data_IF_783033222683
#
_entry.id   IF_783033222683
#
_cell.length_a   1.000
_cell.length_b   1.000
_cell.length_c   1.000
_cell.angle_alpha   90.00
_cell.angle_beta   90.00
_cell.angle_gamma   90.00
#
_symmetry.space_group_name_H-M   'P 1'
#
loop_
_entity.id
_entity.type
_entity.pdbx_description
1 polymer ?
#
# COMPACT_ATOMS: atom_id res chain seq x y z
N UNK A 1 10.55 -46.03 -3.01
CA UNK A 1 11.31 -46.78 -1.92
C UNK A 1 11.10 -46.35 -0.71
N UNK A 2 11.70 -45.01 0.44
CA UNK A 2 11.46 -44.82 1.50
C UNK A 2 10.06 -45.16 2.41
N UNK A 3 8.83 -45.28 1.86
CA UNK A 3 7.76 -45.78 2.25
C UNK A 3 7.01 -46.79 2.31
N UNK A 4 7.97 -48.16 1.58
CA UNK A 4 8.18 -49.60 2.05
C UNK A 4 8.87 -49.98 3.08
N UNK A 5 9.20 -51.26 3.58
CA UNK A 5 9.40 -51.69 4.63
C UNK A 5 9.70 -50.55 5.83
N UNK A 6 9.01 -50.50 6.50
CA UNK A 6 9.35 -49.65 7.86
C UNK A 6 9.64 -50.34 8.83
N UNK A 7 10.98 -50.22 9.39
CA UNK A 7 11.12 -50.71 11.18
C UNK A 7 12.14 -51.93 10.62
N UNK A 8 12.02 -52.53 9.76
CA UNK A 8 13.23 -53.56 9.02
C UNK A 8 12.13 -54.41 8.76
N UNK A 9 10.61 -53.76 8.18
CA UNK A 9 9.83 -55.24 7.50
C UNK A 9 10.35 -55.05 6.62
N UNK A 10 10.15 -56.40 5.95
CA UNK A 10 10.83 -56.84 4.40
C UNK A 10 9.69 -56.74 3.39
N UNK A 11 10.84 -55.80 2.75
CA UNK A 11 9.37 -54.84 1.51
C UNK A 11 10.59 -54.61 0.14
N UNK A 12 9.84 -54.30 -1.04
CA UNK A 12 10.62 -54.08 -2.35
C UNK A 12 10.18 -52.73 -3.05
N UNK A 13 10.82 -52.50 -4.24
CA UNK A 13 10.38 -51.24 -4.70
C UNK A 13 10.85 -51.37 -6.01
N UNK A 14 10.05 -50.79 -6.95
CA UNK A 14 10.12 -51.55 -8.52
C UNK A 14 9.90 -50.02 -9.01
N UNK A 15 10.71 -49.61 -10.37
CA UNK A 15 9.97 -48.24 -10.78
C UNK A 15 9.88 -48.83 -12.60
N UNK A 16 9.15 -48.45 -13.14
CA UNK A 16 9.11 -49.09 -14.06
C UNK A 16 9.12 -47.75 -15.23
N UNK A 17 9.99 -47.64 -16.71
CA UNK A 17 10.20 -46.41 -17.19
C UNK A 17 9.96 -46.70 -18.37
N UNK A 18 8.92 -45.57 -19.03
CA UNK A 18 9.03 -45.76 -20.81
C UNK A 18 10.19 -44.88 -21.44
N UNK A 19 10.29 -45.19 -22.46
CA UNK A 19 10.99 -43.64 -23.10
C UNK A 19 10.13 -42.90 -23.69
N UNK A 20 8.91 -43.35 -23.42
CA UNK A 20 7.37 -42.27 -23.86
C UNK A 20 7.16 -40.84 -22.90
N UNK A 21 7.92 -41.35 -21.45
CA UNK A 21 7.93 -40.87 -20.08
C UNK A 21 8.51 -39.16 -20.26
N UNK A 22 7.89 -38.41 -19.88
CA UNK A 22 8.50 -36.37 -20.02
C UNK A 22 9.71 -36.51 -19.76
N UNK A 23 10.20 -37.13 -18.74
CA UNK A 23 12.14 -37.14 -18.58
C UNK A 23 12.54 -37.83 -19.70
N UNK A 24 12.44 -39.19 -20.24
CA UNK A 24 12.78 -39.07 -21.57
C UNK A 24 12.55 -38.34 -22.82
N UNK A 25 11.30 -37.92 -22.70
CA UNK A 25 11.25 -36.67 -23.79
C UNK A 25 12.28 -35.20 -23.94
N UNK A 26 12.24 -35.67 -22.70
CA UNK A 26 12.82 -33.76 -23.04
C UNK A 26 14.66 -34.06 -22.93
N UNK A 27 15.40 -35.06 -22.59
CA UNK A 27 16.45 -34.79 -22.13
C UNK A 27 17.41 -36.25 -22.86
N UNK A 28 16.38 -37.39 -23.74
CA UNK A 28 17.43 -38.35 -24.27
C UNK A 28 16.42 -39.34 -25.22
N UNK A 29 15.37 -39.22 -25.38
CA UNK A 29 14.24 -40.24 -25.92
C UNK A 29 14.32 -40.14 -27.14
N UNK A 30 14.72 -39.21 -28.26
CA UNK A 30 14.51 -39.52 -29.78
C UNK A 30 15.67 -40.04 -29.83
N UNK A 31 17.21 -40.29 -29.82
CA UNK A 31 18.20 -41.37 -30.07
C UNK A 31 17.79 -42.25 -29.71
N UNK A 32 17.15 -42.46 -28.46
CA UNK A 32 17.53 -43.57 -28.29
C UNK A 32 16.36 -44.31 -28.41
N UNK A 33 15.24 -44.66 -28.59
CA UNK A 33 13.91 -44.68 -29.72
C UNK A 33 14.51 -45.16 -30.81
N UNK A 34 15.31 -44.17 -31.45
CA UNK A 34 15.62 -44.23 -32.64
C UNK A 34 16.74 -45.62 -33.11
N UNK A 35 17.62 -45.73 -31.53
CA UNK A 35 18.55 -46.86 -32.02
C UNK A 35 17.60 -47.91 -31.83
N UNK A 36 16.67 -48.03 -30.79
CA UNK A 36 15.57 -49.23 -30.70
C UNK A 36 14.53 -49.93 -31.81
N UNK A 37 14.11 -48.63 -32.52
CA UNK A 37 13.76 -49.25 -33.91
C UNK A 37 14.85 -49.38 -34.87
N UNK A 38 15.96 -49.66 -34.75
CA UNK A 38 17.12 -49.73 -35.35
C UNK A 38 17.06 -51.28 -35.43
N UNK A 39 17.46 -51.52 -33.91
CA UNK A 39 17.82 -52.77 -33.49
C UNK A 39 16.66 -53.73 -33.53
N UNK A 40 15.28 -53.25 -33.90
CA UNK A 40 14.11 -54.53 -33.68
C UNK A 40 13.98 -55.11 -32.85
N UNK A 41 13.66 -54.36 -31.51
CA UNK A 41 13.64 -54.91 -30.43
C UNK A 41 11.73 -54.56 -30.15
N UNK A 42 11.26 -55.74 -29.87
CA UNK A 42 9.47 -55.67 -29.31
C UNK A 42 9.38 -54.95 -28.14
N UNK A 43 8.07 -54.19 -28.38
CA UNK A 43 7.91 -52.76 -27.61
C UNK A 43 7.11 -53.87 -25.95
N UNK A 44 6.90 -54.86 -25.36
CA UNK A 44 6.18 -55.28 -24.80
C UNK A 44 7.86 -56.15 -23.90
N UNK A 45 9.00 -56.23 -24.35
CA UNK A 45 10.03 -57.09 -23.34
C UNK A 45 10.36 -55.55 -22.50
N UNK A 46 10.71 -55.90 -21.75
CA UNK A 46 11.41 -55.54 -20.50
C UNK A 46 13.12 -55.24 -20.73
N UNK A 47 13.18 -53.91 -21.53
CA UNK A 47 14.56 -53.74 -21.83
C UNK A 47 15.45 -53.45 -20.49
N UNK A 48 16.51 -54.02 -20.17
CA UNK A 48 17.25 -54.12 -19.24
C UNK A 48 19.27 -54.04 -19.86
N UNK A 49 19.55 -52.67 -20.17
CA UNK A 49 21.23 -53.09 -20.37
C UNK A 49 21.76 -51.80 -19.73
N UNK A 50 22.80 -51.87 -19.42
CA UNK A 50 24.18 -50.87 -18.40
C UNK A 50 23.72 -49.24 -19.13
N UNK A 51 23.86 -49.23 -20.69
CA UNK A 51 23.76 -47.90 -21.50
C UNK A 51 22.62 -47.19 -21.15
N UNK A 52 21.49 -47.94 -20.44
CA UNK A 52 20.18 -47.17 -20.83
C UNK A 52 19.86 -46.88 -19.55
N UNK A 53 20.77 -47.32 -18.40
CA UNK A 53 20.50 -46.72 -17.26
C UNK A 53 21.79 -46.02 -16.91
N UNK A 54 22.64 -45.41 -17.67
CA UNK A 54 23.68 -44.62 -17.70
C UNK A 54 23.29 -43.35 -18.44
N UNK A 55 22.15 -43.67 -19.22
CA UNK A 55 21.06 -42.64 -20.21
C UNK A 55 19.96 -41.93 -19.24
N UNK A 56 19.62 -42.47 -18.33
CA UNK A 56 18.44 -42.37 -17.44
C UNK A 56 19.11 -41.37 -16.33
N UNK A 57 20.36 -42.20 -15.89
CA UNK A 57 20.91 -41.79 -15.02
C UNK A 57 21.58 -40.15 -15.70
N UNK A 58 21.64 -39.91 -16.43
CA UNK A 58 22.38 -38.61 -16.86
C UNK A 58 20.93 -37.40 -17.11
N UNK A 59 20.20 -38.06 -17.98
CA UNK A 59 18.56 -37.42 -17.67
C UNK A 59 18.28 -37.01 -16.40
N UNK A 60 18.39 -37.85 -15.58
CA UNK A 60 18.28 -36.87 -14.15
C UNK A 60 19.11 -36.19 -13.74
N UNK A 61 20.36 -36.03 -14.01
CA UNK A 61 21.67 -35.19 -13.30
C UNK A 61 21.00 -33.72 -13.95
N UNK A 62 20.81 -34.12 -15.54
CA UNK A 62 20.78 -33.01 -16.18
C UNK A 62 19.08 -32.19 -15.90
N UNK A 63 18.12 -32.79 -15.37
CA UNK A 63 16.77 -31.96 -14.79
C UNK A 63 17.35 -31.60 -13.14
N UNK A 64 17.96 -32.54 -12.54
CA UNK A 64 18.24 -31.89 -11.02
C UNK A 64 19.54 -30.44 -11.46
N UNK A 65 20.29 -30.68 -12.48
CA UNK A 65 21.19 -29.34 -12.68
C UNK A 65 20.13 -28.49 -13.27
N UNK A 66 19.40 -28.48 -13.91
CA UNK A 66 18.19 -27.55 -14.87
C UNK A 66 17.31 -26.70 -13.73
N UNK A 67 17.20 -27.71 -12.39
CA UNK A 67 15.92 -27.17 -11.55
C UNK A 67 17.40 -26.17 -10.55
N UNK A 68 18.21 -26.76 -10.89
CA UNK A 68 19.39 -26.24 -9.71
C UNK A 68 20.07 -25.02 -10.37
N UNK A 69 20.05 -25.11 -11.40
CA UNK A 69 20.25 -23.36 -12.05
C UNK A 69 19.32 -22.69 -11.81
N UNK A 70 18.08 -22.91 -12.69
CA UNK A 70 16.40 -22.06 -12.30
C UNK A 70 16.78 -21.21 -10.70
N UNK A 71 16.64 -22.13 -9.94
CA UNK A 71 16.77 -21.63 -8.28
C UNK A 71 17.66 -20.78 -8.40
N UNK A 72 19.28 -21.40 -8.60
CA UNK A 72 20.14 -20.04 -8.56
C UNK A 72 20.04 -18.61 -9.55
N UNK A 73 19.60 -19.03 -10.48
CA UNK A 73 19.16 -17.56 -11.48
C UNK A 73 18.11 -17.12 -10.28
N UNK A 74 16.78 -16.68 -10.08
CA UNK A 74 16.06 -16.40 -9.01
C UNK A 74 16.77 -15.84 -7.97
N UNK A 75 17.24 -16.79 -7.39
CA UNK A 75 18.04 -16.20 -5.95
C UNK A 75 19.06 -14.99 -6.22
N UNK A 76 19.66 -15.20 -7.23
CA UNK A 76 21.05 -13.81 -8.31
C UNK A 76 19.83 -12.30 -8.03
N UNK A 77 18.94 -12.65 -8.69
CA UNK A 77 18.07 -11.42 -9.04
C UNK A 77 17.70 -11.21 -7.45
N UNK A 78 17.07 -11.95 -6.84
CA UNK A 78 16.41 -11.51 -5.66
C UNK A 78 17.04 -11.16 -4.55
N UNK A 79 18.70 -11.63 -4.30
CA UNK A 79 19.39 -10.85 -3.05
C UNK A 79 19.50 -9.81 -3.78
N UNK A 80 19.62 -8.77 -4.63
CA UNK A 80 19.79 -7.40 -5.29
C UNK A 80 18.54 -6.40 -4.29
N UNK A 81 17.30 -7.15 -4.80
CA UNK A 81 16.26 -6.96 -4.13
C UNK A 81 15.86 -6.90 -2.54
N UNK A 82 16.82 -7.78 -2.12
CA UNK A 82 16.46 -8.54 -0.77
C UNK A 82 17.82 -7.27 0.32
N UNK A 83 18.72 -7.06 -0.58
CA UNK A 83 19.81 -5.96 0.24
C UNK A 83 18.49 -4.47 0.23
N UNK A 84 18.42 -3.88 -0.68
CA UNK A 84 17.68 -2.73 -0.94
C UNK A 84 15.97 -2.80 0.37
N UNK A 85 15.51 -3.91 0.00
CA UNK A 85 14.39 -4.30 1.40
C UNK A 85 14.92 -4.18 2.61
N UNK A 86 16.18 -4.88 3.38
CA UNK A 86 16.64 -4.47 4.48
C UNK A 86 16.58 -3.09 4.76
N UNK A 87 17.28 -2.23 3.62
CA UNK A 87 17.53 -0.66 4.54
C UNK A 87 16.20 -0.22 4.22
N UNK A 88 15.27 -0.53 3.41
CA UNK A 88 14.21 0.08 3.41
C UNK A 88 12.97 -0.14 4.57
N UNK A 89 13.26 -1.49 4.71
CA UNK A 89 12.63 -1.99 6.19
C UNK A 89 13.29 -1.15 7.39
N UNK A 90 14.66 -1.13 7.79
CA UNK A 90 15.30 -0.75 8.72
C UNK A 90 14.99 0.65 8.71
N UNK A 91 14.72 1.51 7.69
CA UNK A 91 14.68 3.17 7.41
C UNK A 91 12.90 3.28 7.95
N UNK A 92 12.23 2.15 7.86
CA UNK A 92 10.43 2.35 8.23
C UNK A 92 10.77 2.16 9.39
N UNK A 93 11.02 0.97 10.29
CA UNK A 93 11.45 0.84 11.83
C UNK A 93 12.23 2.27 12.65
N UNK A 94 13.05 2.79 12.24
CA UNK A 94 13.57 3.49 12.20
C UNK A 94 12.71 4.69 12.62
N UNK A 95 11.58 5.45 11.51
CA UNK A 95 11.03 6.20 11.53
C UNK A 95 9.56 5.74 12.61
N UNK A 96 9.25 4.34 12.88
CA UNK A 96 8.16 4.09 13.89
C UNK A 96 8.73 3.89 15.33
N UNK A 97 9.81 3.81 14.99
CA UNK A 97 10.84 3.80 16.26
C UNK A 97 10.75 5.34 17.17
N UNK A 98 11.45 6.13 16.34
CA UNK A 98 12.19 7.63 16.51
C UNK A 98 11.06 8.51 17.51
N UNK A 99 11.42 8.89 18.43
CA UNK A 99 10.67 9.69 19.70
C UNK A 99 11.12 11.05 19.04
N UNK A 100 11.46 11.22 17.60
CA UNK A 100 11.23 12.61 16.98
C UNK A 100 12.13 12.63 15.49
N UNK A 101 11.08 13.18 14.24
CA UNK A 101 11.87 12.86 13.23
C UNK A 101 11.69 14.89 13.28
N UNK A 102 11.97 15.79 13.60
CA UNK A 102 12.11 17.15 13.52
C UNK A 102 13.54 17.54 12.55
N UNK A 103 14.06 16.84 13.17
CA UNK A 103 15.96 17.15 12.53
C UNK A 103 15.43 16.21 10.94
N UNK A 104 15.18 15.16 11.15
CA UNK A 104 15.69 14.16 9.73
C UNK A 104 14.39 14.49 8.70
N UNK A 105 13.68 15.12 9.11
CA UNK A 105 12.47 16.00 8.20
C UNK A 105 12.99 17.10 7.70
N UNK A 106 14.00 18.13 8.31
CA UNK A 106 14.34 19.23 8.02
C UNK A 106 15.61 19.13 7.13
N UNK A 107 16.03 18.12 7.72
CA UNK A 107 17.57 17.76 6.80
C UNK A 107 17.24 17.52 5.59
N UNK A 108 15.89 17.02 5.21
CA UNK A 108 15.08 16.72 3.69
C UNK A 108 15.36 17.54 2.82
N UNK A 109 14.40 18.75 3.59
CA UNK A 109 14.02 19.74 3.16
C UNK A 109 15.59 20.91 3.09
N UNK A 110 16.31 21.10 3.89
CA UNK A 110 17.55 21.45 3.41
C UNK A 110 18.31 20.88 2.30
N UNK A 111 18.29 19.84 2.20
CA UNK A 111 19.05 19.41 0.95
C UNK A 111 17.97 19.79 0.03
N UNK A 112 16.60 19.81 -0.36
CA UNK A 112 16.42 20.06 -1.27
C UNK A 112 16.17 21.31 -1.90
N UNK A 113 16.04 22.63 -0.69
CA UNK A 113 16.28 23.62 -1.04
C UNK A 113 17.65 23.75 -1.63
N UNK A 114 19.04 23.03 -1.03
CA UNK A 114 20.57 23.35 -1.26
C UNK A 114 19.99 22.71 -2.89
N UNK A 115 19.86 21.81 -3.41
CA UNK A 115 19.62 21.08 -4.60
C UNK A 115 19.27 22.08 -5.21
N UNK A 116 18.00 22.67 -5.02
CA UNK A 116 17.11 23.65 -5.83
C UNK A 116 17.85 25.21 -5.96
N UNK A 117 18.63 25.27 -5.35
CA UNK A 117 19.69 26.58 -5.25
C UNK A 117 20.76 25.97 -6.12
N UNK A 118 21.56 25.22 -5.74
CA UNK A 118 22.84 24.98 -7.13
C UNK A 118 22.11 24.51 -8.33
N UNK A 119 21.06 24.02 -8.50
CA UNK A 119 20.64 23.79 -9.89
C UNK A 119 20.44 25.41 -10.36
N UNK A 120 19.81 26.20 -10.16
CA UNK A 120 19.49 27.19 -10.52
C UNK A 120 20.52 28.72 -10.26
N UNK A 121 21.76 28.47 -9.61
CA UNK A 121 22.98 29.31 -9.32
C UNK A 121 24.19 28.71 -9.80
N UNK A 122 24.02 27.69 -11.13
CA UNK A 122 25.30 27.32 -11.43
C UNK A 122 26.74 28.24 -11.45
N UNK A 123 27.97 27.90 -10.93
CA UNK A 123 29.02 28.25 -11.08
C UNK A 123 29.37 29.73 -10.44
N UNK A 124 30.31 30.64 -10.15
CA UNK A 124 30.35 32.21 -9.93
C UNK A 124 30.01 33.56 -10.56
N UNK A 125 29.42 32.91 -12.06
CA UNK A 125 29.01 34.15 -12.29
C UNK A 125 27.38 34.46 -12.02
N UNK A 126 27.03 35.55 -11.72
CA UNK A 126 25.99 35.69 -11.56
C UNK A 126 24.78 36.09 -12.46
N UNK A 127 25.38 36.71 -13.92
CA UNK A 127 24.33 36.44 -15.26
C UNK A 127 24.22 34.98 -15.38
N UNK A 128 24.60 33.61 -15.50
CA UNK A 128 23.86 32.16 -15.37
C UNK A 128 23.34 32.19 -14.30
N UNK A 129 22.49 32.90 -13.18
CA UNK A 129 21.74 32.71 -12.07
C UNK A 129 20.65 32.92 -12.41
N UNK A 130 19.53 31.93 -12.34
CA UNK A 130 18.00 31.99 -12.67
C UNK A 130 17.07 32.10 -11.20
N UNK A 131 17.49 33.16 -10.65
CA UNK A 131 16.67 33.34 -9.20
C UNK A 131 15.43 33.26 -9.19
N UNK A 132 14.67 33.79 -10.37
CA UNK A 132 13.19 33.97 -10.84
C UNK A 132 12.67 31.99 -10.68
N UNK A 133 13.33 31.63 -11.76
CA UNK A 133 12.74 30.40 -11.63
C UNK A 133 13.17 29.42 -10.10
N UNK A 134 14.16 29.91 -9.28
CA UNK A 134 14.36 29.42 -7.82
C UNK A 134 13.16 29.70 -7.19
N UNK A 135 12.81 30.60 -7.32
CA UNK A 135 11.59 31.65 -6.04
C UNK A 135 10.59 30.95 -6.70
N UNK A 136 10.34 30.64 -7.83
CA UNK A 136 9.46 29.74 -8.80
C UNK A 136 8.92 28.19 -7.97
N UNK A 137 9.79 27.73 -8.12
CA UNK A 137 10.41 26.67 -7.56
C UNK A 137 9.98 26.12 -6.27
N UNK A 138 10.70 27.35 -5.31
CA UNK A 138 10.37 27.27 -4.03
C UNK A 138 9.08 27.54 -2.79
N UNK A 139 8.63 28.26 -4.11
CA UNK A 139 7.33 28.47 -3.61
C UNK A 139 6.47 27.36 -4.00
N UNK A 140 6.35 26.73 -4.63
CA UNK A 140 5.29 25.39 -5.05
C UNK A 140 5.27 24.77 -3.30
N UNK A 141 6.04 24.53 -2.61
CA UNK A 141 6.14 24.13 -1.70
C UNK A 141 6.57 25.03 -0.43
N UNK A 142 7.85 25.82 -0.36
CA UNK A 142 7.99 26.50 0.94
C UNK A 142 6.57 27.75 0.70
N UNK A 143 6.87 28.18 2.17
CA UNK A 143 5.80 29.04 2.48
C UNK A 143 6.56 30.57 2.46
N UNK A 144 7.02 31.34 1.29
CA UNK A 144 8.30 32.31 1.48
C UNK A 144 7.51 33.62 1.17
N UNK A 145 8.11 33.98 2.73
CA UNK A 145 7.80 35.29 3.16
C UNK A 145 7.45 36.83 2.21
N UNK A 146 6.63 37.42 2.20
CA UNK A 146 6.45 38.95 1.53
C UNK A 146 7.59 39.28 1.03
N UNK A 147 8.50 39.75 0.15
CA UNK A 147 10.06 40.24 0.65
C UNK A 147 11.37 39.43 0.01
N UNK A 148 11.15 37.98 0.62
CA UNK A 148 11.30 36.76 -0.11
C UNK A 148 11.52 36.97 -1.17
N UNK A 149 12.65 36.74 -2.10
CA UNK A 149 12.48 36.54 -3.50
C UNK A 149 14.03 37.04 -4.03
N UNK A 150 13.80 37.25 -5.65
CA UNK A 150 14.88 37.29 -6.59
C UNK A 150 15.33 38.53 -6.30
N UNK A 151 14.48 39.84 -6.24
CA UNK A 151 15.16 41.41 -5.82
C UNK A 151 16.19 41.52 -4.53
N UNK A 152 16.04 40.44 -3.69
CA UNK A 152 16.56 40.36 -2.38
C UNK A 152 18.01 39.44 -2.39
N UNK A 153 17.55 38.25 -3.24
CA UNK A 153 18.77 37.60 -3.39
C UNK A 153 20.03 37.92 -4.25
N UNK A 154 19.35 39.02 -4.93
CA UNK A 154 20.55 38.99 -6.41
C UNK A 154 21.47 39.76 -6.04
N UNK A 155 21.65 40.34 -4.65
CA UNK A 155 23.05 40.90 -3.64
C UNK A 155 24.01 39.78 -2.77
N UNK A 156 23.36 38.45 -2.64
CA UNK A 156 23.71 37.43 -1.46
C UNK A 156 24.74 36.88 -2.14
N UNK A 157 25.37 36.03 -1.77
CA UNK A 157 26.00 34.80 -2.34
C UNK A 157 25.45 33.68 -2.09
N UNK A 158 26.09 32.43 -2.55
CA UNK A 158 25.12 31.18 -2.52
C UNK A 158 24.64 30.51 -1.46
N UNK A 159 25.67 30.82 -0.52
CA UNK A 159 25.60 30.61 1.02
C UNK A 159 24.50 31.14 2.44
N UNK A 160 25.00 32.46 2.11
CA UNK A 160 23.85 32.91 2.22
C UNK A 160 22.46 33.08 1.72
N UNK A 161 22.29 32.47 0.69
CA UNK A 161 20.89 32.32 0.16
C UNK A 161 20.27 30.97 0.78
N UNK A 162 21.17 30.07 0.57
CA UNK A 162 20.98 28.96 1.48
C UNK A 162 20.61 28.97 3.25
N UNK A 163 21.91 29.61 3.60
CA UNK A 163 21.30 29.92 5.41
C UNK A 163 19.92 30.40 5.32
N UNK A 164 19.91 31.69 4.24
CA UNK A 164 18.08 32.35 5.03
C UNK A 164 16.84 31.61 4.34
N UNK A 165 17.29 30.53 3.78
CA UNK A 165 16.41 30.10 3.08
C UNK A 165 15.96 28.22 4.26
N UNK A 166 17.28 27.95 4.48
CA UNK A 166 17.05 27.30 5.70
C UNK A 166 16.49 27.77 7.31
N UNK A 167 16.81 29.29 7.31
CA UNK A 167 16.35 29.35 8.16
C UNK A 167 14.89 30.00 8.21
N UNK A 168 14.55 30.01 7.14
CA UNK A 168 13.11 30.65 6.99
C UNK A 168 11.81 29.09 7.23
N UNK A 169 12.54 27.92 6.49
CA UNK A 169 12.12 26.63 6.05
C UNK A 169 11.91 26.14 7.55
N UNK A 170 13.07 26.36 8.39
CA UNK A 170 12.63 25.79 9.70
C UNK A 170 11.76 26.76 10.99
N UNK A 171 11.62 27.90 10.55
CA UNK A 171 10.27 28.99 10.99
C UNK A 171 9.04 28.71 10.74
N UNK A 172 9.01 28.28 9.39
CA UNK A 172 7.86 28.01 8.86
C UNK A 172 7.13 26.54 8.91
N UNK A 173 8.11 25.43 9.39
CA UNK A 173 7.93 24.25 9.83
C UNK A 173 8.17 24.21 11.35
N UNK A 174 8.17 25.24 11.97
CA UNK A 174 7.79 25.09 13.54
C UNK A 174 6.20 25.99 13.73
N UNK A 175 5.86 26.69 12.87
CA UNK A 175 4.99 28.15 12.78
C UNK A 175 3.64 27.29 12.30
N UNK A 176 3.81 26.25 11.34
CA UNK A 176 3.07 25.62 10.71
C UNK A 176 2.58 24.73 11.87
N UNK A 177 3.50 23.78 12.33
CA UNK A 177 3.17 22.76 13.42
C UNK A 177 2.21 23.36 14.92
N UNK A 178 2.66 24.50 15.26
CA UNK A 178 1.97 25.43 16.28
C UNK A 178 0.88 25.57 15.68
N UNK A 179 0.21 26.33 14.90
CA UNK A 179 -0.77 26.62 14.59
C UNK A 179 -2.19 25.32 14.06
N UNK A 180 -1.25 24.38 13.66
CA UNK A 180 -2.21 22.95 13.59
C UNK A 180 -2.44 22.36 14.75
N UNK A 181 -1.39 22.20 15.51
CA UNK A 181 -2.19 21.84 16.69
C UNK A 181 -2.71 22.75 17.73
N UNK A 182 -2.73 23.85 17.60
CA UNK A 182 -3.85 24.66 18.39
C UNK A 182 -5.38 24.48 17.61
N UNK A 183 -4.97 24.89 16.26
CA UNK A 183 -6.18 24.13 15.89
C UNK A 183 -7.31 22.93 16.36
N UNK A 184 -6.14 21.45 16.46
CA UNK A 184 -6.68 20.42 16.60
C UNK A 184 -6.96 20.72 17.88
N UNK A 185 -6.29 20.96 18.95
CA UNK A 185 -6.08 21.18 20.42
C UNK A 185 -7.53 21.50 20.68
N UNK A 186 -7.99 23.18 20.08
CA UNK A 186 -9.11 23.55 20.18
C UNK A 186 -10.61 22.85 19.84
N UNK A 187 -10.09 21.57 18.95
CA UNK A 187 -11.07 20.77 18.41
C UNK A 187 -11.54 20.24 19.88
N UNK A 188 -10.42 19.54 20.14
CA UNK A 188 -10.75 18.65 21.28
C UNK A 188 -11.29 18.79 22.94
N UNK A 189 -10.82 20.49 22.88
CA UNK A 189 -11.54 20.62 23.83
C UNK A 189 -12.96 21.05 23.80
N UNK A 190 -13.35 21.21 23.03
CA UNK A 190 -14.99 20.87 21.89
C UNK A 190 -16.04 19.64 22.28
N UNK A 191 -14.92 18.73 22.36
CA UNK A 191 -15.22 17.61 22.72
C UNK A 191 -15.76 16.86 23.80
N UNK A 192 -15.18 17.71 25.30
CA UNK A 192 -15.78 17.55 26.40
C UNK A 192 -14.28 16.49 26.87
N UNK A 193 -13.36 15.93 26.12
CA UNK A 193 -12.84 14.96 26.61
C UNK A 193 -11.82 14.96 27.97
N UNK A 194 -11.61 13.59 28.48
CA UNK A 194 -10.60 14.01 29.22
C UNK A 194 -9.33 13.45 29.14
N UNK A 195 -8.38 13.09 29.80
CA UNK A 195 -6.83 12.65 29.23
C UNK A 195 -7.54 11.09 29.25
N UNK A 196 -7.49 10.78 30.58
CA UNK A 196 -7.75 8.77 30.23
C UNK A 196 -8.77 8.87 28.74
N UNK A 197 -9.44 9.38 28.34
CA UNK A 197 -10.22 9.42 27.09
C UNK A 197 -9.35 9.27 25.79
N UNK A 198 -8.30 10.14 25.72
CA UNK A 198 -6.79 9.94 24.98
C UNK A 198 -6.55 8.50 24.66
N UNK A 199 -6.08 7.94 25.68
CA UNK A 199 -5.56 6.42 26.10
C UNK A 199 -6.35 5.48 25.78
N UNK A 200 -8.16 5.78 25.88
CA UNK A 200 -8.62 4.64 25.54
C UNK A 200 -9.20 4.45 24.15
N UNK A 201 -8.70 5.46 23.17
CA UNK A 201 -9.51 5.72 22.11
C UNK A 201 -9.01 5.11 21.29
N UNK A 202 -9.72 4.54 20.36
CA UNK A 202 -9.01 3.46 19.21
C UNK A 202 -8.49 3.95 17.74
N UNK A 203 -8.28 5.48 18.02
CA UNK A 203 -7.12 6.30 17.34
C UNK A 203 -5.85 6.62 17.86
N UNK A 204 -5.07 5.76 16.99
CA UNK A 204 -3.59 5.83 17.42
C UNK A 204 -2.71 7.35 17.32
N UNK A 205 -3.17 7.98 17.02
CA UNK A 205 -2.73 9.38 17.45
C UNK A 205 -2.94 9.75 18.75
N UNK A 206 -3.99 9.86 18.90
CA UNK A 206 -5.12 9.99 20.34
C UNK A 206 -3.61 9.31 21.41
N UNK A 207 -3.38 7.76 21.22
CA UNK A 207 -2.75 6.88 22.17
C UNK A 207 -1.43 7.83 22.12
N UNK A 208 -0.85 7.81 20.87
CA UNK A 208 0.45 8.50 20.80
C UNK A 208 0.47 9.93 21.99
N UNK A 209 -0.19 10.85 21.63
CA UNK A 209 -0.50 12.30 22.42
C UNK A 209 -0.39 12.29 24.21
N UNK A 210 -1.44 10.76 24.03
CA UNK A 210 -1.16 10.46 25.42
C UNK A 210 0.09 9.94 26.26
N UNK A 211 0.67 9.43 25.63
CA UNK A 211 1.64 9.08 26.37
C UNK A 211 3.17 10.11 25.53
N UNK A 212 2.94 11.15 25.23
CA UNK A 212 3.60 12.64 25.09
C UNK A 212 3.26 13.30 26.51
N UNK A 213 1.76 13.83 26.69
CA UNK A 213 1.27 14.44 27.58
C UNK A 213 1.83 13.66 28.73
N UNK A 214 1.44 12.78 29.30
CA UNK A 214 2.10 11.64 30.43
C UNK A 214 3.72 12.46 30.67
N UNK A 215 4.24 11.70 29.40
CA UNK A 215 6.07 12.34 29.78
C UNK A 215 6.41 13.62 29.92
N UNK A 216 5.44 14.57 29.84
CA UNK A 216 5.54 16.12 29.97
C UNK A 216 5.26 16.17 31.56
N UNK A 217 3.97 15.79 32.14
CA UNK A 217 3.57 15.49 33.17
C UNK A 217 4.51 14.69 33.76
N UNK A 218 3.81 14.58 35.19
CA UNK A 218 4.54 13.26 36.18
C UNK A 218 4.23 11.93 35.42
N UNK A 219 4.75 11.33 35.04
CA UNK A 219 4.70 9.38 35.12
C UNK A 219 3.58 8.80 35.14
N UNK A 220 3.32 9.17 36.90
CA UNK A 220 2.17 8.86 37.63
C UNK A 220 1.10 9.64 38.02
N UNK A 221 0.10 10.52 37.18
CA UNK A 221 -0.52 11.70 37.30
C UNK A 221 -1.64 11.57 38.29
N UNK A 222 -2.02 12.11 39.16
CA UNK A 222 -3.58 12.35 39.97
C UNK A 222 -4.44 11.29 39.39
N UNK A 223 -5.20 9.88 39.46
CA UNK A 223 -6.27 9.71 38.95
C UNK A 223 -7.47 10.57 38.70
N UNK A 224 -7.64 11.56 39.60
CA UNK A 224 -8.49 12.62 39.50
C UNK A 224 -8.36 13.39 38.25
N UNK A 225 -7.15 13.91 37.94
CA UNK A 225 -6.53 14.75 36.88
C UNK A 225 -6.66 13.86 35.68
N UNK A 226 -6.93 12.50 35.67
CA UNK A 226 -6.93 11.79 34.43
C UNK A 226 -8.41 11.55 33.69
N UNK A 227 -9.33 12.07 34.87
CA UNK A 227 -10.93 12.16 34.43
C UNK A 227 -11.11 13.22 34.40
N UNK A 228 -10.12 14.77 34.20
CA UNK A 228 -10.89 15.79 34.65
C UNK A 228 -10.35 16.10 33.07
N UNK A 229 -12.06 16.54 32.23
CA UNK A 229 -11.74 17.32 30.91
C UNK A 229 -11.24 18.45 30.78
N UNK A 230 -10.30 18.39 29.16
CA UNK A 230 -9.36 19.18 29.26
C UNK A 230 -9.61 20.52 29.51
N UNK A 231 -10.58 20.91 29.19
CA UNK A 231 -11.21 22.25 29.37
C UNK A 231 -10.84 23.20 30.62
N UNK A 232 -10.97 22.09 31.48
CA UNK A 232 -11.52 22.46 32.71
C UNK A 232 -10.16 22.76 33.90
N UNK A 233 -8.72 21.83 33.23
CA UNK A 233 -7.83 21.94 33.95
C UNK A 233 -7.14 22.92 34.57
N UNK A 234 -6.22 23.13 35.54
CA UNK A 234 -5.10 24.60 35.90
C UNK A 234 -4.48 25.09 35.03
N UNK A 235 -4.48 25.94 34.66
CA UNK A 235 -3.34 26.86 33.39
C UNK A 235 -1.82 26.31 33.27
N UNK A 236 -1.22 25.91 34.20
CA UNK A 236 -0.78 25.10 34.37
C UNK A 236 -0.58 23.90 33.87
N UNK A 237 -0.86 23.23 34.07
CA UNK A 237 -1.91 21.88 34.14
C UNK A 237 -2.24 22.05 32.46
N UNK A 238 -2.52 22.49 31.88
CA UNK A 238 -3.08 22.72 30.73
C UNK A 238 -1.90 23.23 29.65
N UNK A 239 -1.25 23.81 29.91
CA UNK A 239 0.05 24.09 28.76
C UNK A 239 0.99 23.25 29.13
N UNK A 240 1.19 22.10 30.01
CA UNK A 240 1.78 20.90 29.31
C UNK A 240 1.25 20.41 28.73
N UNK A 241 -0.06 19.90 28.99
CA UNK A 241 -0.80 19.22 28.00
C UNK A 241 -1.09 19.72 26.77
N UNK A 242 -0.97 20.88 26.71
CA UNK A 242 -1.14 21.56 25.06
C UNK A 242 0.57 20.92 24.11
N UNK A 243 1.32 21.90 25.37
CA UNK A 243 2.75 21.00 24.91
C UNK A 243 3.24 19.82 24.12
N UNK A 244 2.30 18.80 25.26
CA UNK A 244 2.77 17.33 24.93
C UNK A 244 1.61 17.21 23.69
N UNK A 245 0.23 17.51 23.31
CA UNK A 245 -0.40 17.43 22.54
C UNK A 245 0.33 18.09 20.98
N UNK A 246 1.37 19.29 21.24
CA UNK A 246 1.92 19.73 20.09
C UNK A 246 3.18 18.47 19.60
N UNK A 247 3.39 17.60 20.56
CA UNK A 247 4.70 17.27 20.49
C UNK A 247 3.90 15.68 19.37
N UNK A 248 3.29 14.87 20.14
CA UNK A 248 2.79 13.89 20.06
C UNK A 248 1.83 14.14 18.72
N UNK A 249 0.94 15.18 18.06
CA UNK A 249 0.51 15.21 16.93
C UNK A 249 1.73 15.54 15.72
N UNK A 250 2.79 16.63 15.43
CA UNK A 250 3.65 16.97 14.77
C UNK A 250 4.78 15.29 15.01
N UNK A 251 4.72 14.55 15.64
CA UNK A 251 5.82 13.36 15.51
C UNK A 251 4.57 12.15 14.71
N UNK A 252 3.46 12.37 14.79
CA UNK A 252 2.53 11.36 14.30
C UNK A 252 2.63 12.69 13.02
N UNK A 253 2.67 13.53 12.21
CA UNK A 253 1.91 13.83 11.15
C UNK A 253 3.70 13.31 10.31
N UNK A 254 4.49 14.03 11.09
CA UNK A 254 6.15 13.29 10.21
C UNK A 254 6.27 12.09 10.13
N UNK A 255 5.78 11.53 10.77
CA UNK A 255 5.95 9.48 10.60
C UNK A 255 4.91 9.54 9.46
N UNK A 256 3.43 9.95 9.25
CA UNK A 256 2.44 9.52 8.87
C UNK A 256 3.18 10.36 7.06
N UNK A 257 3.86 11.18 6.88
CA UNK A 257 4.73 12.08 6.07
C UNK A 257 5.65 11.01 5.16
N UNK A 258 6.49 10.93 5.80
CA UNK A 258 7.89 9.74 5.66
C UNK A 258 7.25 8.29 5.53
N UNK A 259 6.42 7.93 6.23
CA UNK A 259 5.88 6.54 5.50
C UNK A 259 5.33 6.44 4.43
N UNK A 260 4.42 7.21 4.43
CA UNK A 260 3.54 7.49 3.28
C UNK A 260 4.26 7.57 1.94
N UNK A 261 5.72 8.42 1.61
CA UNK A 261 6.39 8.50 1.22
C UNK A 261 7.08 7.10 0.68
N UNK A 262 7.60 6.58 1.65
CA UNK A 262 8.63 5.24 1.49
C UNK A 262 7.54 4.29 1.10
N UNK A 263 6.34 4.19 1.74
CA UNK A 263 5.80 2.82 1.22
C UNK A 263 5.27 3.33 -0.17
N UNK A 264 4.98 4.10 -0.55
CA UNK A 264 3.93 4.69 -2.01
C UNK A 264 5.10 4.24 -3.12
N UNK A 265 6.56 5.11 -2.77
CA UNK A 265 7.50 4.47 -3.99
C UNK A 265 8.32 3.52 -4.14
N UNK A 266 8.06 2.51 -2.69
CA UNK A 266 9.14 1.20 -2.68
C UNK A 266 8.29 0.63 -3.22
N UNK A 267 6.83 0.58 -3.41
CA UNK A 267 5.78 -0.39 -4.35
C UNK A 267 5.88 0.04 -5.83
N UNK A 268 6.05 1.42 -6.18
CA UNK A 268 6.29 1.12 -7.42
C UNK A 268 7.70 0.97 -8.02
N UNK A 269 8.53 1.00 -6.80
CA UNK A 269 9.92 0.54 -7.64
C UNK A 269 10.21 -0.78 -7.75
N UNK A 270 9.48 -1.48 -6.94
CA UNK A 270 9.15 -3.39 -6.67
C UNK A 270 8.68 -3.23 -8.50
N UNK A 271 7.39 -2.72 -8.54
CA UNK A 271 6.98 -3.05 -9.74
C UNK A 271 7.94 -2.46 -10.94
N UNK A 272 8.81 -1.28 -11.06
CA UNK A 272 9.97 -1.39 -12.12
C UNK A 272 11.01 -2.01 -11.80
N UNK A 273 11.52 -2.58 -10.87
CA UNK A 273 12.35 -3.98 -10.81
C UNK A 273 11.71 -5.51 -11.29
N UNK A 274 10.51 -5.63 -11.34
CA UNK A 274 9.87 -6.90 -11.96
C UNK A 274 9.97 -6.42 -12.95
N UNK A 275 9.67 -5.48 -13.81
CA UNK A 275 9.72 -5.04 -15.30
C UNK A 275 10.82 -5.15 -15.61
N UNK A 276 12.03 -4.76 -15.33
CA UNK A 276 13.06 -4.62 -15.67
C UNK A 276 13.68 -6.27 -15.39
N UNK A 277 13.78 -6.99 -14.68
CA UNK A 277 13.82 -8.22 -14.60
C UNK A 277 13.33 -9.21 -15.56
N UNK A 278 12.01 -9.10 -15.94
CA UNK A 278 11.40 -9.30 -16.84
C UNK A 278 11.85 -9.35 -18.27
N UNK A 279 12.40 -7.90 -18.68
CA UNK A 279 12.93 -7.33 -19.73
C UNK A 279 14.71 -7.49 -20.10
N UNK A 280 15.31 -7.66 -18.67
CA UNK A 280 16.54 -7.48 -18.78
C UNK A 280 17.77 -8.68 -19.16
N UNK A 281 16.56 -10.04 -19.58
CA UNK A 281 17.37 -11.15 -20.28
C UNK A 281 17.76 -10.75 -21.88
N UNK A 282 17.06 -9.78 -22.51
CA UNK A 282 17.28 -9.40 -23.86
C UNK A 282 18.84 -8.85 -24.38
N UNK A 283 19.49 -8.33 -22.83
CA UNK A 283 20.93 -8.05 -23.24
C UNK A 283 21.99 -9.10 -23.30
N UNK A 284 21.47 -10.36 -23.41
CA UNK A 284 22.13 -11.48 -23.40
C UNK A 284 22.34 -11.76 -25.12
N UNK A 285 21.44 -11.03 -25.60
CA UNK A 285 21.86 -10.62 -27.30
C UNK A 285 23.14 -9.98 -27.83
N UNK A 286 23.32 -8.87 -26.89
CA UNK A 286 24.39 -7.79 -26.71
C UNK A 286 25.78 -8.49 -25.88
N UNK A 287 26.09 -9.74 -26.19
CA UNK A 287 26.72 -10.67 -24.86
C UNK A 287 27.11 -9.74 -23.59
N UNK A 288 26.03 -8.65 -23.13
CA UNK A 288 26.13 -8.67 -21.80
C UNK A 288 25.54 -9.36 -20.81
N UNK A 289 26.31 -9.83 -19.76
CA UNK A 289 25.76 -10.76 -18.55
C UNK A 289 24.22 -9.61 -17.93
N UNK A 290 23.04 -10.41 -18.44
CA UNK A 290 21.96 -10.19 -18.01
C UNK A 290 22.16 -9.80 -16.43
N UNK A 291 22.91 -10.75 -15.74
CA UNK A 291 22.90 -10.14 -14.05
C UNK A 291 23.55 -9.10 -13.50
N UNK A 292 24.70 -9.05 -14.13
CA UNK A 292 26.01 -7.46 -13.96
C UNK A 292 24.97 -6.21 -14.66
N UNK A 293 24.18 -6.56 -15.77
CA UNK A 293 23.25 -5.53 -16.72
C UNK A 293 22.40 -4.79 -15.11
N UNK A 294 21.89 -6.31 -14.76
CA UNK A 294 20.26 -5.85 -13.62
C UNK A 294 20.95 -4.98 -12.83
N UNK A 295 21.89 -5.60 -11.93
CA UNK A 295 22.76 -4.80 -10.62
C UNK A 295 23.09 -3.81 -10.86
N UNK A 296 23.53 -3.29 -11.64
CA UNK A 296 24.18 -1.82 -12.27
C UNK A 296 22.55 -0.50 -12.09
N UNK A 297 21.55 -1.49 -13.04
CA UNK A 297 20.21 -0.37 -12.99
C UNK A 297 19.56 -0.34 -12.05
N UNK A 298 19.30 -1.74 -11.36
CA UNK A 298 18.45 -2.15 -9.87
C UNK A 298 19.66 -0.75 -9.06
N UNK A 299 20.25 -0.28 -8.93
CA UNK A 299 21.33 0.15 -8.07
C UNK A 299 21.01 1.59 -8.46
N UNK A 300 21.41 1.64 -9.81
CA UNK A 300 20.47 3.37 -10.00
C UNK A 300 19.48 4.06 -9.83
N UNK A 301 18.51 3.31 -10.41
CA UNK A 301 16.86 2.90 -9.56
C UNK A 301 16.71 3.30 -8.03
N UNK A 302 17.65 2.57 -7.44
CA UNK A 302 17.45 2.78 -5.91
C UNK A 302 18.06 4.01 -5.72
N UNK A 303 19.22 4.59 -6.21
CA UNK A 303 19.39 5.86 -5.58
C UNK A 303 18.47 6.68 -6.22
N UNK A 304 17.53 6.59 -7.21
CA UNK A 304 16.46 7.42 -7.93
C UNK A 304 15.70 7.82 -6.84
N UNK A 305 14.74 6.14 -6.38
CA UNK A 305 14.35 5.91 -5.12
C UNK A 305 14.55 6.63 -4.17
N UNK A 306 15.69 6.96 -3.61
CA UNK A 306 16.20 7.21 -2.46
C UNK A 306 16.12 9.08 -2.41
N UNK A 307 16.37 9.37 -3.74
CA UNK A 307 16.34 11.22 -4.22
C UNK A 307 14.94 11.16 -4.18
N UNK A 308 14.08 10.51 -4.78
CA UNK A 308 12.61 10.88 -4.82
C UNK A 308 11.58 10.70 -3.55
N UNK A 309 12.06 9.73 -2.65
CA UNK A 309 11.30 9.50 -1.27
C UNK A 309 11.73 11.59 -0.20
N UNK A 310 13.27 11.46 -0.59
CA UNK A 310 13.31 12.34 0.13
C UNK A 310 12.65 13.92 -0.37
N UNK A 311 12.70 14.03 -2.02
CA UNK A 311 12.11 15.49 -2.33
C UNK A 311 10.27 14.97 -2.23
N UNK A 312 9.90 14.10 -2.17
CA UNK A 312 8.70 14.02 -2.16
C UNK A 312 8.18 14.05 -0.55
N UNK A 313 8.71 14.22 0.45
CA UNK A 313 8.82 14.01 2.14
C UNK A 313 8.78 16.05 1.74
N UNK A 314 10.43 16.40 1.44
CA UNK A 314 10.40 18.06 1.49
C UNK A 314 9.36 19.02 0.82
N UNK A 315 8.89 18.56 0.07
CA UNK A 315 7.83 19.34 -0.47
C UNK A 315 6.44 18.94 0.08
N UNK A 316 6.33 18.02 0.52
CA UNK A 316 5.30 17.91 0.80
C UNK A 316 4.80 18.15 2.50
N UNK A 317 6.25 18.52 3.04
CA UNK A 317 5.76 19.20 4.53
C UNK A 317 4.63 19.89 4.78
N UNK A 318 5.10 21.43 3.83
CA UNK A 318 4.45 22.20 4.59
C UNK A 318 2.86 22.30 3.84
N UNK A 319 2.75 21.28 2.34
CA UNK A 319 1.10 21.71 1.84
C UNK A 319 0.48 20.63 2.43
N UNK A 320 0.87 19.77 3.23
CA UNK A 320 0.06 18.57 3.95
C UNK A 320 -1.08 19.18 4.25
N UNK A 321 -2.23 19.49 3.83
CA UNK A 321 -3.49 20.15 4.68
C UNK A 321 -3.88 18.55 5.85
N UNK A 322 -4.20 18.67 6.53
CA UNK A 322 -4.79 17.79 7.91
C UNK A 322 -6.57 17.55 7.08
N UNK A 323 -6.20 16.25 6.14
CA UNK A 323 -7.43 15.82 5.77
C UNK A 323 -8.35 15.56 7.44
N UNK A 324 -8.63 16.32 7.61
CA UNK A 324 -10.04 16.28 9.09
C UNK A 324 -10.53 15.09 8.58
N UNK A 325 -10.63 14.12 9.84
CA UNK A 325 -11.44 12.99 9.47
C UNK A 325 -12.88 12.84 9.21
N UNK A 326 -13.16 13.22 7.87
CA UNK A 326 -14.30 13.12 7.26
C UNK A 326 -15.20 12.14 8.49
N UNK A 327 -15.71 12.88 9.24
CA UNK A 327 -16.78 12.72 10.49
C UNK A 327 -17.32 11.53 9.14
N UNK A 328 -17.17 10.30 9.58
CA UNK A 328 -17.30 9.07 8.90
C UNK A 328 -18.63 9.14 9.33
N UNK A 329 -19.80 9.94 8.26
CA UNK A 329 -21.18 9.87 8.62
C UNK A 329 -21.48 8.31 8.82
N UNK A 330 -21.52 8.26 10.37
CA UNK A 330 -22.03 7.00 11.16
C UNK A 330 -23.60 6.63 10.40
N UNK A 331 -23.26 6.60 9.26
CA UNK A 331 -24.65 5.15 9.19
C UNK A 331 -25.31 4.33 10.12
N UNK A 332 -26.05 5.05 10.66
CA UNK A 332 -26.94 5.42 11.69
C UNK A 332 -26.70 3.48 12.16
N UNK A 333 -25.99 3.26 13.08
CA UNK A 333 -25.84 1.74 13.27
C UNK A 333 -26.77 1.00 13.20
N UNK A 334 -27.28 0.50 12.07
CA UNK A 334 -28.85 -0.59 11.95
C UNK A 334 -28.73 -0.95 13.59
N UNK A 335 -29.51 -0.66 14.60
CA UNK A 335 -29.51 -1.52 16.11
C UNK A 335 -29.81 -2.51 15.53
N UNK A 336 -29.70 -3.77 15.43
CA UNK A 336 -29.77 -5.22 15.54
C UNK A 336 -30.93 -5.56 16.34
N UNK A 337 -31.88 -5.01 16.71
CA UNK A 337 -33.30 -4.97 17.68
C UNK A 337 -33.31 -6.38 17.10
N UNK A 338 -33.20 -7.31 18.16
CA UNK A 338 -33.60 -8.56 17.96
C UNK A 338 -34.72 -8.81 18.53
N UNK A 339 -35.69 -8.29 17.54
CA UNK A 339 -37.21 -8.04 17.60
C UNK A 339 -37.82 -7.89 16.06
N UNK A 340 -38.06 -9.22 15.37
CA UNK A 340 -38.89 -9.07 14.17
C UNK A 340 -39.79 -8.49 14.20
N UNK A 341 -39.72 -7.42 12.95
CA UNK A 341 -40.70 -6.26 12.56
C UNK A 341 -41.64 -7.34 11.68
N UNK A 342 -43.24 -7.62 12.35
CA UNK A 342 -44.58 -7.92 11.76
C UNK A 342 -44.13 -7.32 10.09
N UNK A 343 -44.20 -7.82 9.67
CA UNK A 343 -44.33 -7.49 8.15
C UNK A 343 -45.73 -6.86 7.89
N UNK A 344 -45.95 -6.20 6.96
CA UNK A 344 -47.56 -5.58 6.43
C UNK A 344 -48.09 -6.90 5.80
N UNK A 345 -49.38 -6.53 5.80
CA UNK A 345 -50.14 -8.19 5.58
C UNK A 345 -50.24 -9.06 4.11
N UNK A 346 -49.67 -8.18 3.17
CA UNK A 346 -49.48 -8.97 1.72
C UNK A 346 -48.40 -9.20 0.72
N UNK A 347 -47.50 -8.77 1.31
CA UNK A 347 -46.18 -9.06 -0.16
C UNK A 347 -45.65 -10.27 0.69
N UNK A 348 -45.44 -11.54 -0.08
CA UNK A 348 -45.02 -12.93 0.36
C UNK A 348 -43.39 -12.78 0.18
N UNK A 349 -42.88 -13.36 0.96
CA UNK A 349 -41.38 -13.16 1.11
C UNK A 349 -40.62 -13.26 -0.51
N UNK A 350 -39.30 -12.62 -0.40
CA UNK A 350 -38.41 -13.02 -1.67
C UNK A 350 -38.03 -14.12 -1.80
N UNK A 351 -37.65 -14.51 -3.10
CA UNK A 351 -37.28 -16.11 -3.30
C UNK A 351 -36.17 -16.72 -2.42
N UNK A 352 -35.17 -16.05 -1.60
CA UNK A 352 -33.79 -17.12 -0.82
C UNK A 352 -34.38 -16.42 0.44
N UNK A 353 -35.18 -15.55 1.06
CA UNK A 353 -35.57 -14.99 2.28
C UNK A 353 -36.37 -16.14 3.37
N UNK A 354 -36.66 -16.04 4.24
CA UNK A 354 -37.04 -17.12 5.30
C UNK A 354 -38.44 -17.60 5.08
N UNK A 355 -38.84 -18.61 4.86
CA UNK A 355 -40.14 -19.01 4.95
C UNK A 355 -41.32 -18.73 5.78
N UNK A 356 -42.19 -17.69 5.42
CA UNK A 356 -42.92 -17.12 6.30
C UNK A 356 -43.49 -18.48 7.34
N UNK A 357 -43.99 -19.49 6.87
CA UNK A 357 -43.96 -20.70 7.77
C UNK A 357 -43.36 -21.04 9.10
N UNK A 358 -41.99 -19.99 9.03
CA UNK A 358 -41.31 -20.57 10.21
C UNK A 358 -40.45 -21.69 10.05
N UNK A 359 -40.52 -22.14 9.13
CA UNK A 359 -39.65 -23.76 9.04
C UNK A 359 -38.11 -23.62 9.30
N UNK A 360 -37.87 -22.21 9.17
CA UNK A 360 -36.63 -22.32 8.95
C UNK A 360 -35.95 -22.07 7.45
N UNK A 361 -36.50 -22.83 6.50
CA UNK A 361 -36.13 -23.21 5.35
C UNK A 361 -36.04 -21.44 4.32
N UNK A 362 -35.88 -21.71 3.30
CA UNK A 362 -35.63 -20.70 2.39
C UNK A 362 -37.09 -20.80 1.55
N UNK A 363 -37.94 -19.49 1.43
CA UNK A 363 -39.15 -19.67 0.56
C UNK A 363 -39.16 -20.28 -0.80
N UNK A 364 -38.11 -20.84 -1.47
CA UNK A 364 -38.32 -21.46 -2.35
C UNK A 364 -37.73 -22.76 -2.32
N UNK A 365 -37.46 -23.44 -0.80
CA UNK A 365 -37.75 -24.82 -0.94
C UNK A 365 -38.70 -24.95 0.23
N UNK A 366 -39.56 -23.95 0.49
CA UNK A 366 -40.74 -24.53 0.95
C UNK A 366 -42.61 -24.42 0.55
N UNK A 367 -42.67 -22.88 0.84
CA UNK A 367 -43.99 -22.40 -0.02
C UNK A 367 -44.37 -21.68 -0.69
N UNK A 368 -43.11 -21.62 -1.32
CA UNK A 368 -42.84 -20.80 -2.99
C UNK A 368 -43.96 -21.41 -4.04
N UNK A 369 -43.60 -22.74 -4.38
CA UNK A 369 -44.73 -23.29 -5.36
C UNK A 369 -45.86 -23.19 -5.24
N UNK A 370 -46.21 -23.70 -3.62
CA UNK A 370 -48.06 -23.52 -3.55
C UNK A 370 -48.68 -22.17 -3.28
N UNK A 371 -47.92 -21.35 -2.70
CA UNK A 371 -47.95 -19.83 -2.99
C UNK A 371 -48.13 -19.27 -4.60
N UNK A 372 -47.32 -19.66 -5.57
CA UNK A 372 -47.45 -19.74 -6.94
C UNK A 372 -49.15 -20.38 -7.52
N UNK A 373 -48.67 -21.31 -7.04
CA UNK A 373 -50.42 -22.22 -7.79
C UNK A 373 -51.13 -21.22 -7.57
N UNK A 374 -51.32 -21.08 -6.26
CA UNK A 374 -52.73 -19.98 -5.82
C UNK A 374 -52.91 -18.65 -6.24
N UNK A 375 -51.46 -17.91 -6.73
CA UNK A 375 -51.51 -16.89 -7.58
C UNK A 375 -51.88 -17.03 -9.20
N UNK A 376 -51.75 -18.40 -9.45
CA UNK A 376 -52.27 -18.52 -10.46
C UNK A 376 -53.89 -19.12 -11.19
N UNK A 377 -54.37 -19.48 -10.22
CA UNK A 377 -55.76 -20.14 -9.75
C UNK A 377 -56.83 -18.64 -9.79
N UNK A 378 -56.19 -17.47 -9.05
CA UNK A 378 -57.09 -16.52 -8.75
C UNK A 378 -57.70 -15.48 -10.16
N UNK A 379 -57.04 -16.08 -11.58
CA UNK A 379 -57.20 -14.75 -13.01
C UNK A 379 -58.09 -15.54 -13.47
N UNK A 380 -59.42 -15.29 -12.84
CA UNK A 380 -60.96 -15.59 -14.09
C UNK A 380 -62.01 -14.30 -13.74
N UNK A 381 -61.61 -13.31 -14.90
CA UNK A 381 -62.68 -12.45 -15.55
C UNK A 381 -63.94 -11.53 -15.09
N UNK A 382 -64.32 -10.76 -15.23
CA UNK A 382 -64.67 -10.30 -16.65
C UNK A 382 -64.19 -8.60 -17.07
N UNK A 383 -64.74 -8.24 -18.02
CA UNK A 383 -64.23 -7.13 -18.88
C UNK A 383 -65.05 -6.06 -18.92
N UNK A 384 -65.03 -4.64 -18.93
CA UNK A 384 -66.06 -3.60 -18.90
C UNK A 384 -65.52 -2.04 -19.45
N UNK A 385 -65.27 -2.29 -20.43
CA UNK A 385 -66.18 -0.84 -21.38
C UNK A 385 -65.24 0.35 -21.86
N UNK A 386 -64.99 0.73 -22.97
CA UNK A 386 -64.74 2.36 -23.52
C UNK A 386 -65.80 3.16 -22.99
N UNK A 387 -65.76 4.89 -23.39
CA UNK A 387 -64.88 5.79 -24.31
C UNK A 387 -65.52 6.60 -23.74
N UNK A 388 -65.19 8.26 -24.42
CA UNK A 388 -64.44 9.07 -25.24
C UNK A 388 -63.82 10.10 -24.97
N UNK A 389 -62.84 10.73 -25.39
CA UNK A 389 -62.56 12.34 -26.30
C UNK A 389 -62.53 13.41 -25.71
N UNK A 390 -61.68 14.24 -25.58
CA UNK A 390 -61.46 15.44 -26.29
C UNK A 390 -60.19 15.95 -26.79
N UNK A 391 -59.83 16.31 -27.51
CA UNK A 391 -58.61 16.81 -28.81
C UNK A 391 -58.27 18.13 -28.32
N UNK A 392 -56.87 18.59 -28.95
CA UNK A 392 -56.64 19.82 -29.51
C UNK A 392 -55.23 21.06 -28.90
N UNK A 393 -54.53 21.88 -29.05
CA UNK A 393 -53.89 21.00 -30.14
C UNK A 393 -52.37 21.95 -30.28
N UNK A 394 -52.21 21.72 -31.48
CA UNK A 394 -50.26 21.99 -32.14
C UNK A 394 -49.91 23.36 -31.41
N UNK A 395 -48.78 23.50 -31.50
CA UNK A 395 -47.32 24.59 -32.29
C UNK A 395 -46.36 23.87 -32.49
N UNK A 396 -46.11 23.93 -33.43
CA UNK A 396 -44.32 23.89 -33.77
C UNK A 396 -43.77 25.06 -34.31
N UNK A 397 -42.51 25.05 -33.62
CA UNK A 397 -41.27 26.03 -33.44
C UNK A 397 -40.39 25.43 -34.29
N UNK A 398 -39.65 25.96 -35.09
CA UNK A 398 -38.35 24.90 -35.88
C UNK A 398 -37.18 26.45 -36.33
N UNK A 399 -36.29 25.82 -36.19
CA UNK A 399 -35.19 26.92 -36.55
C UNK A 399 -34.33 27.85 -35.25
N UNK A 400 -32.88 28.28 -35.48
CA UNK A 400 -32.06 27.81 -36.43
C UNK A 400 -30.91 26.94 -35.60
#
# INVERSE_FOLDING_TARGET
RGRGARQGDPGSSRFYISLEDELMRRFGGERVQELMNRFGMEDDVPIQHPWLDKTIGSAQTRVEGYNFDIRKHVLEFDDVVNKQREVIYAQRREVLSQPDLRDQVLRMVQEEISRLVATHTPGPDREDWDLRRLSNELRMFLPLTPGAGPVRWAGMTVGEIEMKLHELAESAYDELNQRLAEQLFGQVQKENMALEGLASSGDPLRRLIYGRVLGRLNPNPDPDLLGTPIRKLSSNVKSEVEAGFADGFRLHRDRQLMLRAVDSLWVRHLTDLEALREGIGLRAYGQQNPLVAYRKEAHEMYGALLASIQQMIARSVYVTQLVAPQRRRQQPRKVRSGEPARAAPNELPGRNDPCWCGSGLKYKNCHMRLDQERRRGAVVAPPSRTSPGKKKGRRKTKRR
#
